data_IF_132606394711
#
_entry.id   IF_132606394711
#
_cell.length_a   1.000
_cell.length_b   1.000
_cell.length_c   1.000
_cell.angle_alpha   90.00
_cell.angle_beta   90.00
_cell.angle_gamma   90.00
#
_symmetry.space_group_name_H-M   'P 1'
#
loop_
_entity.id
_entity.type
_entity.pdbx_description
1 polymer ?
#
# COMPACT_ATOMS: atom_id res chain seq x y z
N UNK A 1 -32.13 -14.87 -17.21
CA UNK A 1 -30.80 -13.79 -16.86
C UNK A 1 -30.08 -13.70 -16.34
N UNK A 2 -28.99 -13.17 -16.21
CA UNK A 2 -27.71 -13.45 -15.57
C UNK A 2 -27.33 -11.70 -14.91
N UNK A 3 -27.26 -11.81 -13.60
CA UNK A 3 -26.70 -10.70 -13.19
C UNK A 3 -25.44 -10.20 -13.37
N UNK A 4 -25.60 -8.72 -13.90
CA UNK A 4 -24.32 -7.94 -13.97
C UNK A 4 -24.08 -7.19 -13.01
N UNK A 5 -22.41 -6.20 -12.64
CA UNK A 5 -22.67 -5.54 -11.88
C UNK A 5 -21.58 -4.13 -12.77
N UNK A 6 -21.56 -3.04 -12.39
CA UNK A 6 -20.78 -2.06 -13.06
C UNK A 6 -20.55 -1.40 -11.87
N UNK A 7 -19.30 -1.24 -12.32
CA UNK A 7 -18.88 0.57 -11.05
C UNK A 7 -18.56 1.57 -11.92
N UNK A 8 -18.71 2.86 -11.56
CA UNK A 8 -18.14 4.01 -12.04
C UNK A 8 -17.86 5.00 -10.76
N UNK A 9 -17.14 5.62 -10.89
CA UNK A 9 -16.36 7.18 -10.30
C UNK A 9 -17.35 8.14 -11.17
N UNK A 10 -18.56 8.74 -10.09
CA UNK A 10 -18.84 9.70 -10.88
C UNK A 10 -19.31 9.19 -12.56
N UNK A 11 -19.25 9.93 -13.39
CA UNK A 11 -19.68 9.25 -14.65
C UNK A 11 -18.26 8.53 -15.57
N UNK A 12 -17.41 8.37 -14.86
CA UNK A 12 -16.34 7.22 -15.31
C UNK A 12 -16.62 5.98 -14.91
N UNK A 13 -16.39 5.00 -16.35
CA UNK A 13 -16.54 3.20 -15.99
C UNK A 13 -14.92 3.14 -15.18
N UNK A 14 -14.72 2.72 -14.23
CA UNK A 14 -14.26 1.51 -13.90
C UNK A 14 -14.15 0.25 -13.91
N UNK A 15 -12.95 -0.53 -14.72
CA UNK A 15 -12.56 -1.53 -14.76
C UNK A 15 -12.43 -2.41 -13.88
N UNK A 16 -13.45 -3.85 -13.83
CA UNK A 16 -13.27 -4.36 -12.32
C UNK A 16 -13.63 -5.75 -13.37
N UNK A 17 -13.25 -7.23 -12.54
CA UNK A 17 -13.72 -8.53 -12.38
C UNK A 17 -14.58 -8.60 -11.74
N UNK A 18 -15.53 -9.59 -11.87
CA UNK A 18 -16.93 -9.78 -10.99
C UNK A 18 -16.69 -11.25 -11.08
N UNK A 19 -16.66 -11.76 -9.30
CA UNK A 19 -16.90 -12.98 -8.84
C UNK A 19 -18.28 -12.89 -7.95
N UNK A 20 -19.04 -13.71 -8.33
CA UNK A 20 -20.40 -14.19 -7.99
C UNK A 20 -19.54 -15.23 -6.64
N UNK A 21 -20.74 -15.19 -5.06
CA UNK A 21 -20.36 -16.08 -4.42
C UNK A 21 -21.39 -17.49 -5.34
N UNK A 22 -20.76 -18.61 -4.07
CA UNK A 22 -21.67 -19.85 -4.72
C UNK A 22 -22.94 -19.78 -4.90
N UNK A 23 -23.29 -19.08 -3.50
CA UNK A 23 -24.82 -18.97 -3.44
C UNK A 23 -25.32 -17.64 -3.76
N UNK A 24 -24.92 -16.92 -4.98
CA UNK A 24 -25.30 -15.86 -5.83
C UNK A 24 -25.64 -14.34 -5.41
N UNK A 25 -25.60 -14.82 -3.84
CA UNK A 25 -26.04 -13.56 -3.43
C UNK A 25 -25.38 -12.42 -3.07
N UNK A 26 -24.18 -12.72 -3.30
CA UNK A 26 -23.09 -11.68 -3.43
C UNK A 26 -22.17 -11.51 -4.37
N UNK A 27 -21.12 -10.51 -4.53
CA UNK A 27 -20.68 -10.56 -5.61
C UNK A 27 -19.25 -9.56 -5.03
N UNK A 28 -18.19 -9.48 -5.42
CA UNK A 28 -16.86 -9.20 -5.09
C UNK A 28 -16.39 -8.75 -6.81
N UNK A 29 -16.44 -7.42 -6.84
CA UNK A 29 -15.97 -6.49 -7.43
C UNK A 29 -14.53 -6.54 -7.20
N UNK A 30 -13.60 -6.97 -8.45
CA UNK A 30 -11.90 -6.43 -8.04
C UNK A 30 -11.49 -5.42 -8.98
N UNK A 31 -11.24 -4.31 -8.74
CA UNK A 31 -10.80 -3.63 -9.47
C UNK A 31 -9.39 -3.66 -10.44
N UNK A 32 -9.33 -3.15 -11.57
CA UNK A 32 -7.85 -4.16 -12.33
C UNK A 32 -7.09 -3.31 -12.99
N UNK A 33 -7.46 -2.07 -13.07
CA UNK A 33 -6.15 -0.69 -13.07
C UNK A 33 -5.54 0.13 -12.61
N UNK A 34 -6.81 0.41 -11.15
CA UNK A 34 -7.01 1.59 -10.41
C UNK A 34 -7.25 1.04 -8.93
N UNK A 35 -6.61 1.60 -8.39
CA UNK A 35 -7.19 2.13 -6.13
C UNK A 35 -8.47 2.93 -6.56
N UNK A 36 -8.80 2.46 -5.41
CA UNK A 36 -10.18 3.05 -5.04
C UNK A 36 -9.62 4.67 -4.50
N UNK A 37 -10.07 6.03 -4.59
CA UNK A 37 -9.54 7.25 -4.55
C UNK A 37 -10.62 8.32 -3.96
N UNK A 38 -10.20 9.38 -3.23
CA UNK A 38 -11.54 10.28 -3.25
C UNK A 38 -12.23 10.30 -3.86
N UNK A 39 -13.69 10.18 -3.99
CA UNK A 39 -14.87 10.34 -4.87
C UNK A 39 -16.05 9.47 -4.81
N UNK A 40 -17.00 9.99 -5.02
CA UNK A 40 -18.39 8.97 -4.99
C UNK A 40 -18.40 7.72 -6.40
N UNK A 41 -18.32 6.54 -5.67
CA UNK A 41 -18.65 5.08 -6.68
C UNK A 41 -19.79 5.10 -6.24
N UNK A 42 -20.28 4.32 -7.57
CA UNK A 42 -21.75 4.05 -7.93
C UNK A 42 -21.41 2.50 -8.37
N UNK A 43 -22.00 1.69 -7.88
CA UNK A 43 -22.36 0.21 -8.31
C UNK A 43 -23.61 0.19 -8.67
N UNK A 44 -23.92 -0.49 -10.08
CA UNK A 44 -24.85 -0.70 -11.41
C UNK A 44 -25.15 -1.98 -11.11
N UNK A 45 -26.45 -2.47 -10.41
CA UNK A 45 -27.01 -4.36 -10.71
C UNK A 45 -28.11 -4.42 -12.02
N UNK A 46 -27.40 -4.98 -13.01
CA UNK A 46 -28.51 -5.14 -14.67
C UNK A 46 -28.56 -6.29 -14.95
N UNK A 47 -29.33 -7.09 -15.54
CA UNK A 47 -29.65 -8.20 -16.43
C UNK A 47 -30.44 -8.98 -15.23
N UNK A 48 -31.25 -8.33 -14.50
CA UNK A 48 -32.09 -8.95 -13.90
C UNK A 48 -33.65 -8.45 -13.71
N UNK A 49 -34.58 -9.48 -13.40
CA UNK A 49 -35.81 -8.57 -13.89
C UNK A 49 -36.12 -7.54 -12.59
N UNK A 50 -36.59 -5.84 -13.66
CA UNK A 50 -36.61 -5.00 -12.31
C UNK A 50 -37.95 -5.45 -11.27
N UNK A 51 -38.83 -5.96 -11.17
CA UNK A 51 -39.58 -6.26 -10.55
C UNK A 51 -39.54 -7.02 -9.44
N UNK A 52 -38.03 -7.80 -9.48
CA UNK A 52 -37.15 -8.72 -8.47
C UNK A 52 -36.15 -8.14 -7.36
N UNK A 53 -36.32 -6.62 -8.12
CA UNK A 53 -35.07 -6.06 -8.29
C UNK A 53 -35.11 -4.64 -6.94
N UNK A 54 -35.40 -4.60 -5.54
CA UNK A 54 -36.15 -3.76 -4.75
C UNK A 54 -34.82 -2.19 -4.74
N UNK A 55 -33.55 -2.61 -5.04
CA UNK A 55 -32.21 -1.20 -5.57
C UNK A 55 -31.37 -1.51 -6.04
N UNK A 56 -31.15 -1.24 -7.35
CA UNK A 56 -30.56 -1.61 -8.87
C UNK A 56 -28.92 -0.70 -8.36
N UNK A 57 -28.91 0.52 -8.01
CA UNK A 57 -28.07 1.17 -7.64
C UNK A 57 -27.49 1.35 -6.03
N UNK A 58 -26.46 1.38 -6.01
CA UNK A 58 -25.52 1.89 -4.62
C UNK A 58 -24.78 2.46 -4.38
N UNK A 59 -24.47 3.43 -3.40
CA UNK A 59 -23.57 4.71 -3.88
C UNK A 59 -22.69 4.65 -2.92
N UNK A 60 -21.30 4.80 -2.79
CA UNK A 60 -19.81 4.93 -1.64
C UNK A 60 -18.81 5.94 -2.28
N UNK A 61 -18.34 6.74 -0.90
CA UNK A 61 -17.53 7.54 -1.18
C UNK A 61 -16.19 6.88 -0.68
N UNK A 62 -15.60 6.75 -1.77
CA UNK A 62 -13.94 6.50 -1.61
C UNK A 62 -13.14 7.92 -1.09
N UNK A 63 -12.08 7.74 0.13
CA UNK A 63 -11.32 8.53 1.12
C UNK A 63 -10.15 8.60 -0.01
N UNK A 64 -9.51 10.25 0.48
CA UNK A 64 -8.17 10.46 0.19
C UNK A 64 -7.56 9.48 0.95
N UNK A 65 -6.13 9.14 0.06
CA UNK A 65 -5.53 8.33 0.27
C UNK A 65 -4.62 8.79 1.25
N UNK A 66 -4.87 8.39 2.93
CA UNK A 66 -3.88 9.00 3.65
C UNK A 66 -3.19 7.77 4.80
N UNK A 67 -1.89 7.91 4.67
CA UNK A 67 -0.98 6.78 5.62
C UNK A 67 -1.50 6.78 6.81
N UNK A 68 -2.20 5.21 7.57
CA UNK A 68 -2.75 5.29 8.49
C UNK A 68 -1.69 4.56 9.73
N UNK A 69 -0.69 3.79 8.55
CA UNK A 69 -0.12 2.78 9.24
C UNK A 69 1.57 2.41 8.47
N UNK A 70 2.81 2.22 8.91
CA UNK A 70 4.09 1.83 8.56
C UNK A 70 4.63 0.86 9.50
N UNK A 71 4.51 -0.50 8.47
CA UNK A 71 4.68 -2.14 9.38
C UNK A 71 6.51 -1.74 8.63
N UNK A 72 7.45 -2.85 9.14
CA UNK A 72 8.89 -3.22 9.16
C UNK A 72 8.09 -4.82 8.86
N UNK A 73 8.81 -4.66 7.29
CA UNK A 73 8.25 -6.13 6.45
C UNK A 73 9.51 -7.23 6.67
N UNK A 74 10.87 -6.67 7.27
CA UNK A 74 12.07 -7.22 7.38
C UNK A 74 11.60 -8.21 8.35
N UNK A 75 11.87 -9.85 7.54
CA UNK A 75 11.95 -10.52 8.65
C UNK A 75 12.68 -11.26 9.60
N UNK A 76 14.04 -10.56 9.98
CA UNK A 76 14.73 -10.19 11.04
C UNK A 76 14.68 -9.11 11.63
N UNK A 77 15.24 -9.29 12.88
CA UNK A 77 15.26 -7.86 13.78
C UNK A 77 16.57 -7.90 13.60
N UNK A 78 17.77 -8.35 12.90
CA UNK A 78 18.90 -7.94 12.81
C UNK A 78 19.35 -7.89 11.49
N UNK A 79 20.45 -6.57 11.75
CA UNK A 79 20.66 -6.01 10.04
C UNK A 79 22.35 -6.14 9.58
N UNK A 80 22.83 -6.83 8.46
CA UNK A 80 23.80 -7.01 8.47
C UNK A 80 24.49 -6.42 8.47
N UNK A 81 25.91 -6.46 9.32
CA UNK A 81 27.14 -5.01 9.22
C UNK A 81 27.42 -4.85 7.25
N UNK A 82 27.28 -4.32 6.87
CA UNK A 82 27.77 -3.98 5.15
C UNK A 82 27.23 -2.44 5.20
N UNK A 83 27.91 -1.88 3.89
CA UNK A 83 27.89 -0.54 3.00
C UNK A 83 25.95 0.04 2.31
N UNK A 84 25.55 -1.33 2.37
CA UNK A 84 24.26 -1.32 1.41
C UNK A 84 23.28 -2.46 2.48
N UNK A 85 22.61 -2.18 3.55
CA UNK A 85 21.85 -2.87 4.02
C UNK A 85 20.65 -2.43 3.81
N UNK A 86 19.64 -3.21 3.62
CA UNK A 86 18.22 -2.86 3.67
C UNK A 86 17.44 -3.16 4.88
N UNK A 87 16.47 -1.99 4.58
CA UNK A 87 14.95 -2.30 5.79
C UNK A 87 13.67 -2.07 4.97
N UNK A 88 13.30 -2.88 4.72
CA UNK A 88 11.89 -2.48 4.26
C UNK A 88 10.84 -2.59 5.16
N UNK A 89 9.97 -2.00 4.31
CA UNK A 89 8.89 -0.86 5.29
C UNK A 89 7.59 -0.84 3.82
N UNK A 90 6.31 -1.08 5.00
CA UNK A 90 5.36 -1.30 4.12
C UNK A 90 4.06 -0.09 4.86
N UNK A 91 4.34 1.04 4.00
CA UNK A 91 3.57 2.45 3.70
C UNK A 91 2.35 2.35 3.96
N UNK A 92 1.23 2.03 4.72
CA UNK A 92 -0.46 1.22 4.39
C UNK A 92 -1.15 2.36 4.52
N UNK A 93 -2.10 2.55 3.45
CA UNK A 93 -3.44 3.34 3.33
C UNK A 93 -4.30 3.14 4.47
N UNK A 94 -5.58 3.66 4.74
CA UNK A 94 -7.25 3.25 5.12
C UNK A 94 -7.95 1.83 4.52
N UNK A 95 -7.12 1.35 3.91
CA UNK A 95 -7.49 0.16 3.15
C UNK A 95 -6.95 -1.16 3.33
N UNK A 96 -5.69 -0.82 3.84
CA UNK A 96 -4.49 -1.97 4.50
C UNK A 96 -3.90 -1.97 3.09
N UNK A 97 -4.27 -1.41 1.76
CA UNK A 97 -3.58 -1.43 1.06
C UNK A 97 -2.06 -0.62 1.09
N UNK A 98 -0.65 -0.47 -0.10
CA UNK A 98 0.57 0.31 0.14
C UNK A 98 -0.01 0.89 -0.58
N UNK A 99 0.88 2.54 0.11
CA UNK A 99 0.52 3.90 -0.44
C UNK A 99 0.54 4.01 -1.58
N UNK A 100 0.09 4.59 -2.64
CA UNK A 100 0.77 5.02 -4.01
C UNK A 100 1.99 6.51 -3.79
N UNK A 101 1.96 7.31 -3.04
CA UNK A 101 2.36 8.01 -2.35
C UNK A 101 3.99 8.25 -2.48
N UNK A 102 5.23 8.89 -3.30
CA UNK A 102 6.60 8.19 -3.39
C UNK A 102 7.30 8.75 -2.43
N UNK A 103 8.20 7.80 -2.39
CA UNK A 103 9.39 8.02 -1.31
C UNK A 103 9.96 9.06 -0.55
N UNK A 104 9.59 10.84 -1.72
CA UNK A 104 9.92 11.90 -0.92
C UNK A 104 8.72 12.49 -0.07
N UNK A 105 8.04 11.73 -0.33
CA UNK A 105 6.55 12.14 0.80
C UNK A 105 6.83 11.84 2.72
N UNK A 106 8.29 11.08 2.43
CA UNK A 106 8.24 10.36 3.97
C UNK A 106 9.91 10.54 4.03
N UNK A 107 9.99 10.90 5.36
CA UNK A 107 11.14 10.78 5.81
C UNK A 107 11.73 9.55 6.50
N UNK A 108 13.20 8.80 6.41
CA UNK A 108 13.82 7.64 6.80
C UNK A 108 15.32 8.53 7.65
N UNK A 109 15.32 8.35 8.99
CA UNK A 109 16.37 8.87 9.78
C UNK A 109 16.86 7.88 10.52
N UNK A 110 18.46 7.57 10.06
CA UNK A 110 19.01 6.11 10.86
C UNK A 110 20.04 6.95 11.67
N UNK A 111 19.80 7.21 12.94
CA UNK A 111 20.96 7.72 13.86
C UNK A 111 22.14 7.67 13.93
N UNK A 112 23.56 8.19 13.47
CA UNK A 112 24.42 7.63 13.50
C UNK A 112 25.17 7.03 11.95
N UNK A 113 24.23 6.82 10.87
CA UNK A 113 24.38 6.16 9.54
C UNK A 113 23.68 6.89 8.52
N UNK A 114 24.75 6.62 7.63
CA UNK A 114 24.41 7.54 6.35
C UNK A 114 23.44 6.26 5.58
N UNK A 115 21.84 7.11 5.51
CA UNK A 115 21.04 6.48 5.12
C UNK A 115 20.46 6.53 4.12
N UNK A 116 19.65 6.59 2.94
CA UNK A 116 18.75 6.62 1.77
C UNK A 116 17.07 6.09 1.75
N UNK A 117 16.26 6.61 1.73
CA UNK A 117 15.09 6.23 1.54
C UNK A 117 14.94 6.02 -0.01
N UNK A 118 14.39 4.97 -0.26
CA UNK A 118 13.75 4.83 -1.88
C UNK A 118 12.48 3.76 -1.82
N UNK A 119 11.80 3.74 -3.03
CA UNK A 119 10.45 2.47 -3.01
C UNK A 119 11.18 1.71 -3.73
N UNK A 120 10.62 0.87 -3.77
CA UNK A 120 10.98 -0.07 -4.37
C UNK A 120 9.84 -0.66 -5.55
N UNK A 121 10.02 -1.93 -6.66
CA UNK A 121 9.31 -1.99 -7.65
C UNK A 121 7.48 -2.81 -6.96
N UNK A 122 7.83 -3.10 -5.95
CA UNK A 122 6.27 -3.78 -5.08
C UNK A 122 5.74 -2.74 -4.34
N UNK A 123 6.36 -1.34 -4.58
CA UNK A 123 5.93 -0.17 -3.59
C UNK A 123 6.16 -0.08 -2.31
N UNK A 124 6.84 -0.88 -1.90
CA UNK A 124 7.46 -0.56 -0.18
C UNK A 124 8.03 0.10 -0.29
N UNK A 125 8.83 1.21 1.05
CA UNK A 125 9.56 1.81 1.30
C UNK A 125 10.93 0.92 1.63
N UNK A 126 11.92 1.10 1.20
CA UNK A 126 13.38 0.62 1.53
C UNK A 126 14.03 2.09 2.28
N UNK A 127 14.67 1.51 3.06
CA UNK A 127 15.57 2.18 3.81
C UNK A 127 17.21 1.43 4.00
N UNK A 128 17.58 2.26 2.81
CA UNK A 128 19.35 1.59 2.46
C UNK A 128 20.25 2.06 3.70
N UNK A 129 20.89 1.54 4.00
CA UNK A 129 21.88 2.08 5.38
C UNK A 129 23.40 1.15 5.28
N UNK A 130 24.17 2.44 5.64
CA UNK A 130 25.87 1.97 5.75
C UNK A 130 25.80 1.74 7.05
N UNK A 131 25.69 0.04 7.52
CA UNK A 131 25.86 0.04 9.01
C UNK A 131 27.36 -0.67 9.05
N UNK A 132 28.42 -0.46 8.16
CA UNK A 132 29.50 -0.80 8.05
C UNK A 132 30.69 0.19 9.09
N UNK A 133 29.58 1.42 8.54
CA UNK A 133 30.65 2.90 9.04
C UNK A 133 30.08 3.87 9.38
N UNK A 134 30.19 4.09 10.95
CA UNK A 134 29.32 5.34 11.35
C UNK A 134 29.63 6.90 10.90
N UNK A 135 28.22 7.36 10.95
CA UNK A 135 28.91 8.67 9.85
C UNK A 135 29.85 9.31 10.94
N UNK A 136 30.86 10.07 9.44
CA UNK A 136 32.14 10.69 11.11
C UNK A 136 33.72 9.59 11.32
N UNK A 137 33.60 8.48 11.33
CA UNK A 137 34.33 7.48 11.95
C UNK A 137 35.11 7.39 10.41
N UNK A 138 36.36 6.92 11.30
CA UNK A 138 37.70 7.08 10.12
C UNK A 138 38.23 5.46 10.18
N UNK A 139 37.53 4.80 10.53
CA UNK A 139 37.59 2.82 10.39
C UNK A 139 36.84 2.79 9.54
N UNK A 140 37.11 1.48 8.80
CA UNK A 140 36.20 0.70 7.61
C UNK A 140 35.25 -0.41 8.68
N UNK A 141 35.33 -0.26 9.91
CA UNK A 141 34.47 -1.13 10.75
C UNK A 141 34.15 -0.35 12.33
N UNK A 142 32.94 -0.34 12.66
CA UNK A 142 32.36 0.02 13.71
C UNK A 142 32.07 -1.41 14.77
N UNK A 143 32.73 -1.90 15.01
CA UNK A 143 32.36 -3.02 16.00
C UNK A 143 32.07 -2.85 17.55
N UNK A 144 31.19 -3.68 17.53
CA UNK A 144 30.62 -3.65 18.77
C UNK A 144 28.76 -2.67 18.67
N UNK A 145 28.03 -3.02 17.43
CA UNK A 145 26.80 -2.30 17.32
C UNK A 145 26.13 -3.19 18.21
N UNK A 146 25.34 -2.99 18.57
CA UNK A 146 24.04 -4.36 19.21
C UNK A 146 22.55 -3.47 19.05
N UNK A 147 22.33 -2.02 18.76
CA UNK A 147 21.47 -1.60 18.39
C UNK A 147 21.31 -0.79 16.57
N UNK A 148 20.49 -0.60 15.86
CA UNK A 148 20.77 0.74 14.88
C UNK A 148 18.55 1.09 15.23
N UNK A 149 18.92 2.49 15.30
CA UNK A 149 17.71 2.99 15.48
C UNK A 149 17.55 3.50 14.19
N UNK A 150 15.61 3.10 13.33
CA UNK A 150 15.31 3.96 12.59
C UNK A 150 14.18 4.41 12.51
N UNK A 151 14.06 5.62 12.13
CA UNK A 151 12.78 6.47 12.60
C UNK A 151 12.30 6.94 11.08
N UNK A 152 10.83 6.34 10.88
CA UNK A 152 10.00 6.91 9.90
C UNK A 152 8.92 7.54 10.28
N UNK A 153 8.61 8.65 9.20
CA UNK A 153 7.39 9.69 9.69
C UNK A 153 7.26 10.48 7.88
#
# INVERSE_FOLDING_TARGET
AKATLALKKGSVNVATTVKFADDKKSAVLTLTDVKISEGEYTVTLSGLDTAAVDKATVTFTGEAEAVKKIDFVSASDTIAQTTKAQVKLAAKNQYDELVDMSASNFTAVVSGFDSSLVKDNEGNLVVKINTKRMTGATSDTSPGMTMVPVYVY
#
